data_IF_531405377981
#
_entry.id   IF_531405377981
#
_cell.length_a   1.000
_cell.length_b   1.000
_cell.length_c   1.000
_cell.angle_alpha   90.00
_cell.angle_beta   90.00
_cell.angle_gamma   90.00
#
_symmetry.space_group_name_H-M   'P 1'
#
loop_
_entity.id
_entity.type
_entity.pdbx_description
1 polymer ?
#
# COMPACT_ATOMS: atom_id res chain seq x y z
N UNK A 1 24.29 -41.98 -29.92
CA UNK A 1 24.56 -41.14 -28.70
C UNK A 1 23.93 -39.50 -28.95
N UNK A 2 23.84 -39.05 -30.20
CA UNK A 2 23.50 -37.40 -30.20
C UNK A 2 22.22 -37.31 -30.41
N UNK A 3 21.40 -38.54 -31.01
CA UNK A 3 19.91 -38.35 -30.85
C UNK A 3 19.31 -38.18 -29.47
N UNK A 4 19.41 -39.38 -28.52
CA UNK A 4 19.68 -38.79 -27.09
C UNK A 4 20.09 -37.74 -26.55
N UNK A 5 21.21 -37.43 -26.81
CA UNK A 5 21.70 -35.79 -26.35
C UNK A 5 20.80 -34.73 -27.00
N UNK A 6 20.03 -34.63 -27.98
CA UNK A 6 19.50 -33.63 -28.50
C UNK A 6 17.66 -33.54 -27.73
N UNK A 7 17.27 -34.99 -27.75
CA UNK A 7 16.25 -35.14 -26.76
C UNK A 7 16.30 -34.54 -25.32
N UNK A 8 17.54 -34.77 -24.79
CA UNK A 8 17.59 -34.17 -23.06
C UNK A 8 17.68 -32.47 -23.55
N UNK A 9 18.38 -31.72 -24.37
CA UNK A 9 18.20 -30.70 -24.91
C UNK A 9 17.04 -30.02 -24.86
N UNK A 10 16.17 -30.76 -25.88
CA UNK A 10 14.79 -30.39 -26.05
C UNK A 10 13.64 -30.33 -24.98
N UNK A 11 14.06 -31.08 -23.60
CA UNK A 11 13.43 -31.56 -22.21
C UNK A 11 13.48 -30.20 -21.21
N UNK A 12 15.05 -29.85 -21.23
CA UNK A 12 15.41 -28.91 -20.53
C UNK A 12 14.49 -27.24 -21.29
N UNK A 13 14.11 -27.28 -22.77
CA UNK A 13 13.50 -26.10 -23.28
C UNK A 13 11.89 -26.32 -23.03
N UNK A 14 11.25 -26.94 -22.17
CA UNK A 14 9.97 -26.58 -21.52
C UNK A 14 9.88 -25.55 -20.66
N UNK A 15 9.68 -24.44 -21.68
CA UNK A 15 9.32 -22.69 -21.24
C UNK A 15 7.97 -22.87 -20.14
N UNK A 16 8.62 -22.33 -19.29
CA UNK A 16 7.14 -22.10 -18.04
C UNK A 16 6.58 -20.82 -18.79
N UNK A 17 5.90 -21.18 -19.43
CA UNK A 17 4.11 -20.46 -19.92
C UNK A 17 3.94 -19.55 -18.55
N UNK A 18 4.10 -18.15 -18.26
CA UNK A 18 3.29 -17.43 -17.09
C UNK A 18 2.26 -16.90 -17.73
N UNK A 19 0.92 -17.51 -17.21
CA UNK A 19 -0.43 -16.62 -17.43
C UNK A 19 -0.32 -15.68 -16.77
N UNK A 20 -1.47 -14.65 -17.09
CA UNK A 20 -1.47 -13.88 -16.84
C UNK A 20 -1.09 -13.00 -15.47
N UNK A 21 -0.51 -11.37 -15.23
CA UNK A 21 0.02 -10.68 -14.23
C UNK A 21 -1.01 -10.66 -13.55
N UNK A 22 -2.40 -10.59 -13.23
CA UNK A 22 -3.34 -10.05 -12.58
C UNK A 22 -3.65 -11.17 -11.54
N UNK A 23 -3.77 -10.36 -10.21
CA UNK A 23 -4.33 -12.09 -8.76
C UNK A 23 -2.85 -12.40 -8.45
N UNK A 24 -1.93 -11.88 -8.93
CA UNK A 24 -0.83 -12.72 -7.74
C UNK A 24 -0.51 -13.07 -6.46
N UNK A 25 -1.31 -12.51 -5.47
CA UNK A 25 -1.48 -12.94 -4.26
C UNK A 25 -3.09 -12.35 -4.01
N UNK A 26 -3.38 -13.48 -2.37
CA UNK A 26 -4.16 -13.32 -2.01
C UNK A 26 -4.29 -12.10 -0.80
N UNK A 27 -5.48 -11.97 -0.44
CA UNK A 27 -5.49 -10.35 0.74
C UNK A 27 -4.83 -9.30 0.25
N UNK A 28 -5.08 -8.81 -1.09
CA UNK A 28 -4.15 -7.41 -1.76
C UNK A 28 -4.90 -6.69 -1.01
N UNK A 29 -6.00 -6.64 -0.61
CA UNK A 29 -6.48 -5.32 0.37
C UNK A 29 -5.56 -4.74 1.65
N UNK A 30 -4.36 -5.47 2.19
CA UNK A 30 -3.46 -5.78 3.30
C UNK A 30 -2.52 -4.18 2.38
N UNK A 31 -2.30 -3.63 1.44
CA UNK A 31 -1.94 -3.26 0.68
C UNK A 31 -2.63 -1.56 0.19
N UNK A 32 -3.73 -1.50 0.77
CA UNK A 32 -4.83 -0.45 0.76
C UNK A 32 -4.14 0.75 1.69
N UNK A 33 -4.36 1.52 1.24
CA UNK A 33 -3.50 3.00 1.64
C UNK A 33 -4.25 3.09 2.83
N UNK A 34 -3.39 3.46 4.03
CA UNK A 34 -3.97 3.63 5.85
C UNK A 34 -4.73 4.56 6.03
N UNK A 35 -4.47 5.78 5.49
CA UNK A 35 -5.10 7.04 6.19
C UNK A 35 -5.14 8.03 4.98
N UNK A 36 -5.96 9.36 5.01
CA UNK A 36 -5.81 10.47 3.92
C UNK A 36 -4.27 11.02 3.69
N UNK A 37 -3.89 11.19 4.44
CA UNK A 37 -2.28 11.91 5.20
C UNK A 37 -1.41 10.97 4.05
N UNK A 38 -1.50 9.87 4.49
CA UNK A 38 -0.19 8.69 4.04
C UNK A 38 -0.82 8.84 2.14
N UNK A 39 -2.23 9.06 1.65
CA UNK A 39 -2.90 9.00 0.12
C UNK A 39 -2.28 10.15 -0.15
N UNK A 40 -2.21 11.68 0.27
CA UNK A 40 -1.55 12.71 -0.26
C UNK A 40 -0.32 12.81 -0.56
N UNK A 41 0.19 11.62 0.25
CA UNK A 41 2.00 12.01 -0.21
C UNK A 41 2.18 10.53 -1.28
N UNK A 42 1.47 9.85 -1.47
CA UNK A 42 1.42 8.76 -2.59
C UNK A 42 1.20 7.72 -2.47
N UNK A 43 0.69 7.62 -0.97
CA UNK A 43 0.12 6.00 -1.18
C UNK A 43 0.89 5.40 0.31
N UNK A 44 2.45 5.32 0.10
CA UNK A 44 2.95 4.40 0.30
C UNK A 44 4.62 5.26 1.41
N UNK A 45 4.16 5.77 2.19
CA UNK A 45 5.02 6.83 2.72
C UNK A 45 5.09 6.15 4.22
N UNK A 46 6.80 5.69 4.12
CA UNK A 46 6.61 4.89 5.70
C UNK A 46 8.28 5.72 6.51
N UNK A 47 7.83 6.73 6.51
CA UNK A 47 9.34 7.63 7.35
C UNK A 47 8.82 8.59 7.94
N UNK A 48 7.04 9.22 7.77
CA UNK A 48 6.37 9.96 8.93
C UNK A 48 7.18 9.37 10.24
N UNK A 49 7.56 9.65 11.26
CA UNK A 49 7.91 9.80 12.36
C UNK A 49 7.57 10.75 13.27
N UNK A 50 6.04 11.00 13.80
CA UNK A 50 5.65 11.98 14.57
C UNK A 50 4.15 11.18 14.80
N UNK A 51 3.58 12.52 16.00
CA UNK A 51 2.00 11.73 16.43
C UNK A 51 1.15 11.21 15.51
N UNK A 52 1.10 10.82 14.21
CA UNK A 52 0.12 10.08 13.43
C UNK A 52 -0.03 8.96 13.50
N UNK A 53 -0.96 8.42 14.54
CA UNK A 53 -1.22 7.04 14.68
C UNK A 53 -1.85 6.13 13.49
N UNK A 54 -1.67 6.46 12.66
CA UNK A 54 -2.16 5.63 11.26
C UNK A 54 -0.99 4.93 10.55
N UNK A 55 0.43 5.49 11.21
CA UNK A 55 1.33 5.53 10.23
C UNK A 55 2.08 3.96 11.00
N UNK A 56 1.73 3.61 12.12
CA UNK A 56 2.10 2.05 12.05
C UNK A 56 1.73 0.84 11.50
N UNK A 57 0.46 1.33 10.49
CA UNK A 57 -0.10 0.24 9.63
C UNK A 57 0.89 -0.20 8.91
N UNK A 58 1.12 0.90 8.45
CA UNK A 58 2.35 0.68 7.26
C UNK A 58 3.61 0.34 7.68
N UNK A 59 4.51 1.26 8.56
CA UNK A 59 5.79 0.70 8.86
C UNK A 59 5.65 0.73 10.84
N UNK A 60 5.99 -0.17 11.50
CA UNK A 60 5.44 -0.04 12.95
C UNK A 60 6.68 0.43 13.71
N UNK A 61 8.11 0.52 12.90
CA UNK A 61 8.97 1.05 13.40
C UNK A 61 8.86 2.74 13.98
N UNK A 62 7.62 3.11 13.34
CA UNK A 62 7.01 4.26 13.66
C UNK A 62 6.75 4.69 14.59
N UNK A 63 6.27 3.50 15.64
CA UNK A 63 5.32 3.89 16.69
C UNK A 63 6.07 4.05 18.00
N UNK A 64 5.64 5.47 18.61
CA UNK A 64 6.19 6.09 19.93
C UNK A 64 5.23 6.96 20.43
N UNK A 65 5.89 7.47 21.55
CA UNK A 65 5.00 8.12 22.62
C UNK A 65 4.05 9.31 22.42
N UNK A 66 4.44 10.06 21.44
CA UNK A 66 3.67 10.68 20.65
C UNK A 66 2.47 10.49 20.19
N UNK A 67 2.00 9.52 19.91
CA UNK A 67 0.73 8.69 19.33
C UNK A 67 -0.29 8.31 20.91
N UNK A 68 0.13 8.56 22.21
CA UNK A 68 -0.34 7.85 23.27
C UNK A 68 -1.80 8.45 23.45
N UNK A 69 -2.71 7.61 23.39
CA UNK A 69 -3.89 8.13 23.59
C UNK A 69 -4.74 8.91 22.56
N UNK A 70 -4.10 8.44 21.62
CA UNK A 70 -4.63 9.00 20.51
C UNK A 70 -5.65 7.85 19.06
N UNK A 71 -6.57 8.17 18.93
CA UNK A 71 -7.51 7.22 17.99
C UNK A 71 -7.80 7.84 16.77
N UNK A 72 -7.70 7.11 15.56
CA UNK A 72 -7.72 7.64 14.57
C UNK A 72 -8.67 6.73 13.73
N UNK A 73 -9.63 7.24 12.65
CA UNK A 73 -10.61 6.39 12.05
C UNK A 73 -10.61 7.05 10.24
N UNK A 74 -10.51 5.99 9.96
CA UNK A 74 -10.42 6.36 8.11
C UNK A 74 -11.32 6.13 7.07
N UNK A 75 -11.91 5.90 6.21
CA UNK A 75 -12.56 5.89 5.36
C UNK A 75 -12.21 6.29 4.12
N UNK A 76 -12.42 5.11 3.01
CA UNK A 76 -12.44 5.73 1.76
C UNK A 76 -13.27 5.07 1.07
N UNK A 77 -13.74 5.37 -0.47
CA UNK A 77 -14.50 5.35 -2.04
C UNK A 77 -13.40 4.45 -2.67
N UNK A 78 -13.71 3.16 -2.67
CA UNK A 78 -12.27 3.04 -3.98
C UNK A 78 -13.14 2.76 -5.30
N UNK A 79 -13.36 2.06 -5.95
CA UNK A 79 -14.02 2.09 -7.44
C UNK A 79 -15.57 0.72 -7.28
N UNK A 80 -16.09 1.58 -8.08
CA UNK A 80 -17.18 0.85 -7.62
C UNK A 80 -18.14 1.24 -6.43
N UNK A 81 -18.63 0.05 -5.94
CA UNK A 81 -19.40 -0.14 -4.75
C UNK A 81 -18.37 -0.22 -3.62
N UNK A 82 -17.14 -0.56 -4.03
CA UNK A 82 -15.94 -1.25 -2.96
C UNK A 82 -15.91 0.56 -2.17
N UNK A 83 -15.74 -0.30 -0.88
CA UNK A 83 -15.44 1.11 0.39
C UNK A 83 -14.85 0.23 1.29
N UNK A 84 -13.61 0.77 1.87
CA UNK A 84 -12.75 0.38 3.07
C UNK A 84 -12.60 1.46 3.85
N UNK A 85 -12.01 1.08 5.26
CA UNK A 85 -11.50 1.70 6.13
C UNK A 85 -10.51 1.42 6.94
N UNK A 86 -10.29 2.07 8.12
CA UNK A 86 -8.94 1.93 9.15
C UNK A 86 -9.51 2.43 10.52
N UNK A 87 -8.90 1.89 11.33
CA UNK A 87 -8.62 1.94 12.07
C UNK A 87 -7.58 1.98 13.27
N UNK A 88 -6.95 3.02 13.97
CA UNK A 88 -5.93 2.62 14.67
C UNK A 88 -5.99 3.48 16.32
N UNK A 89 -5.33 2.85 16.89
CA UNK A 89 -4.99 3.69 18.55
C UNK A 89 -3.62 3.22 18.86
N UNK A 90 -3.22 3.87 19.72
CA UNK A 90 -2.11 3.41 20.54
C UNK A 90 -2.19 4.18 21.98
N UNK A 91 -1.16 3.35 23.23
CA UNK A 91 -1.32 3.74 24.38
C UNK A 91 0.13 3.38 24.56
N UNK A 92 0.13 4.48 25.23
CA UNK A 92 2.03 3.74 26.00
C UNK A 92 1.17 3.25 27.37
N UNK A 93 2.01 2.74 28.22
CA UNK A 93 1.36 1.66 29.27
C UNK A 93 2.44 2.65 30.42
N UNK A 94 3.70 2.53 30.31
CA UNK A 94 4.89 3.05 31.02
C UNK A 94 6.01 3.95 30.44
N UNK A 95 6.82 5.16 30.56
CA UNK A 95 7.91 5.16 30.00
C UNK A 95 9.24 4.11 29.90
N UNK A 96 9.13 3.16 30.58
CA UNK A 96 9.66 1.86 30.57
C UNK A 96 9.26 0.96 29.67
N UNK A 97 8.10 0.83 29.48
CA UNK A 97 7.08 -0.06 29.07
C UNK A 97 6.40 0.61 27.61
N UNK A 98 7.64 0.66 26.62
CA UNK A 98 7.11 1.43 25.38
C UNK A 98 5.64 1.43 24.88
N UNK A 99 5.35 2.23 23.66
CA UNK A 99 3.74 2.50 23.40
C UNK A 99 3.25 1.41 22.56
N UNK A 100 2.50 0.56 22.57
CA UNK A 100 1.94 -0.40 21.82
C UNK A 100 0.43 0.62 20.98
N UNK A 101 0.84 -0.50 19.51
CA UNK A 101 -0.30 0.43 18.74
C UNK A 101 -1.47 -1.12 18.55
N UNK A 102 -2.44 -0.46 17.94
CA UNK A 102 -3.69 -1.37 17.81
C UNK A 102 -4.53 -0.99 16.21
N UNK A 103 -4.40 -1.57 15.87
CA UNK A 103 -5.27 -1.45 14.40
C UNK A 103 -6.25 -2.15 13.64
N UNK A 104 -7.18 -1.63 13.09
CA UNK A 104 -7.75 -2.27 11.94
C UNK A 104 -7.84 -2.08 10.52
N UNK A 105 -7.56 -3.05 9.21
CA UNK A 105 -8.56 -2.29 7.91
C UNK A 105 -9.40 -3.04 7.43
N UNK A 106 -10.45 -2.78 7.09
CA UNK A 106 -11.40 -3.27 6.50
C UNK A 106 -11.67 -3.00 5.10
N UNK A 107 -12.46 -4.12 4.03
CA UNK A 107 -12.57 -3.47 2.90
C UNK A 107 -13.94 -4.54 2.58
N UNK A 108 -15.15 -3.64 2.31
CA UNK A 108 -16.39 -3.98 1.66
C UNK A 108 -16.28 -4.04 0.30
N UNK A 109 -16.70 -5.01 -0.74
CA UNK A 109 -16.70 -4.83 -1.98
C UNK A 109 -18.38 -4.69 -2.18
N UNK A 110 -19.16 -4.48 -1.89
CA UNK A 110 -20.37 -3.81 -2.28
C UNK A 110 -21.28 -5.91 -2.37
N UNK A 111 -22.38 -5.04 -3.11
CA UNK A 111 -23.46 -6.11 -3.72
C UNK A 111 -23.12 -6.21 -5.14
N UNK A 112 -23.02 -7.60 -5.48
CA UNK A 112 -22.92 -8.03 -6.70
C UNK A 112 -24.28 -9.24 -7.16
N UNK A 113 -24.83 -8.83 -8.82
CA UNK A 113 -25.42 -9.81 -8.71
C UNK A 113 -25.37 -10.84 -9.58
N UNK A 114 -25.80 -12.21 -8.84
CA UNK A 114 -25.57 -13.39 -9.20
C UNK A 114 -26.08 -13.95 -10.58
N UNK A 115 -26.00 -14.64 -11.13
CA UNK A 115 -26.34 -15.36 -12.24
C UNK A 115 -25.76 -16.75 -12.87
N UNK A 116 -26.96 -17.30 -13.28
CA UNK A 116 -26.13 -19.10 -13.90
C UNK A 116 -25.72 -18.51 -14.81
N UNK A 117 -25.34 -19.48 -15.88
CA UNK A 117 -24.66 -20.24 -17.05
C UNK A 117 -25.97 -19.50 -18.11
N UNK A 118 -27.52 -20.27 -17.44
CA UNK A 118 -28.07 -19.46 -18.52
C UNK A 118 -28.58 -17.86 -18.37
N UNK A 119 -27.97 -16.76 -17.34
CA UNK A 119 -28.31 -15.89 -17.25
C UNK A 119 -29.38 -15.42 -16.23
N UNK A 120 -30.32 -16.42 -15.78
CA UNK A 120 -30.99 -16.36 -14.47
C UNK A 120 -30.35 -16.06 -13.54
N UNK A 121 -31.28 -15.19 -12.41
CA UNK A 121 -30.83 -14.37 -11.73
C UNK A 121 -30.60 -15.20 -9.92
N UNK A 122 -29.24 -15.54 -9.88
CA UNK A 122 -29.21 -16.58 -8.75
C UNK A 122 -29.26 -16.02 -6.95
N UNK A 123 -29.71 -14.85 -6.78
CA UNK A 123 -29.44 -13.92 -5.95
C UNK A 123 -28.39 -12.83 -6.01
N UNK A 124 -28.46 -11.68 -4.83
CA UNK A 124 -27.28 -11.21 -4.55
C UNK A 124 -26.09 -11.62 -3.45
N UNK A 125 -24.55 -11.37 -4.04
CA UNK A 125 -23.90 -11.79 -2.77
C UNK A 125 -22.99 -10.73 -3.04
N UNK A 126 -22.08 -10.87 -1.64
CA UNK A 126 -20.98 -9.71 -1.23
C UNK A 126 -20.01 -10.45 -0.79
N UNK A 127 -18.87 -9.43 -0.47
CA UNK A 127 -17.93 -10.37 0.18
C UNK A 127 -16.97 -8.95 0.85
N UNK A 128 -16.25 -9.48 2.16
CA UNK A 128 -15.61 -8.54 2.89
C UNK A 128 -14.44 -9.26 3.59
N UNK A 129 -12.96 -8.09 3.73
CA UNK A 129 -12.03 -8.53 4.54
C UNK A 129 -11.82 -7.58 5.43
N UNK A 130 -10.97 -8.30 6.43
CA UNK A 130 -10.43 -7.50 7.24
C UNK A 130 -9.59 -8.44 8.56
N UNK A 131 -8.19 -6.87 8.57
CA UNK A 131 -6.89 -7.63 8.85
C UNK A 131 -7.15 -6.64 10.49
N UNK A 132 -7.01 -7.65 11.43
CA UNK A 132 -6.67 -6.77 12.81
C UNK A 132 -5.14 -6.91 13.14
N UNK A 133 -4.20 -5.79 13.25
CA UNK A 133 -3.00 -6.06 13.53
C UNK A 133 -2.65 -4.96 15.14
N UNK A 134 -1.58 -5.36 15.63
CA UNK A 134 -0.78 -5.57 17.15
C UNK A 134 0.45 -5.18 16.60
N UNK A 135 0.94 -4.08 17.28
CA UNK A 135 2.24 -3.26 17.01
C UNK A 135 3.35 -3.42 18.17
N UNK A 136 4.14 -3.19 17.99
CA UNK A 136 5.29 -2.65 19.22
C UNK A 136 6.56 -2.04 18.43
N UNK A 137 7.18 -1.11 18.98
CA UNK A 137 8.43 -0.66 18.45
C UNK A 137 9.27 -1.07 19.40
N UNK A 138 10.73 -0.82 19.38
CA UNK A 138 12.06 -1.16 19.99
C UNK A 138 13.25 -0.07 19.53
N UNK A 139 13.01 1.22 20.63
CA UNK A 139 13.98 1.81 20.36
C UNK A 139 15.48 1.33 20.35
N UNK A 140 16.81 0.89 19.60
CA UNK A 140 18.03 0.64 20.26
C UNK A 140 19.09 1.51 21.09
N UNK A 141 18.73 1.09 22.07
CA UNK A 141 19.88 1.85 22.74
C UNK A 141 21.02 2.38 22.57
N UNK A 142 21.68 3.77 22.89
CA UNK A 142 22.61 5.11 22.52
C UNK A 142 22.20 5.02 20.81
N UNK A 143 21.20 4.65 20.17
CA UNK A 143 21.00 4.84 18.60
C UNK A 143 19.76 6.14 18.68
N UNK A 144 19.37 6.32 17.43
CA UNK A 144 18.23 6.83 16.61
C UNK A 144 17.81 6.01 15.81
N UNK A 145 17.95 4.32 15.30
CA UNK A 145 17.60 3.57 15.58
C UNK A 145 16.83 3.00 16.37
N UNK A 146 15.05 2.87 15.10
CA UNK A 146 14.05 2.58 16.00
C UNK A 146 13.56 1.15 15.23
N UNK A 147 13.36 -0.24 15.92
CA UNK A 147 12.75 -1.54 15.20
C UNK A 147 11.59 -1.41 15.30
N UNK A 148 10.42 -2.16 14.37
CA UNK A 148 9.20 -1.86 14.87
C UNK A 148 8.77 -3.67 14.39
N UNK A 149 7.45 -4.34 14.89
CA UNK A 149 6.83 -5.81 14.02
C UNK A 149 5.26 -5.23 14.69
N UNK A 150 4.69 -5.61 13.51
CA UNK A 150 3.08 -6.01 13.54
C UNK A 150 2.70 -7.60 13.64
N UNK A 151 2.23 -8.20 14.06
CA UNK A 151 0.85 -9.00 14.16
C UNK A 151 -0.06 -8.80 13.21
N UNK A 152 -0.15 -9.52 12.30
CA UNK A 152 -2.00 -9.66 11.57
C UNK A 152 -2.55 -10.39 11.39
N UNK A 153 -3.59 -10.59 12.09
CA UNK A 153 -4.41 -11.72 11.76
C UNK A 153 -5.75 -11.39 10.88
N UNK A 154 -5.95 -12.36 9.93
CA UNK A 154 -6.73 -11.91 8.52
C UNK A 154 -8.10 -12.88 8.39
N UNK A 155 -8.97 -12.05 8.22
CA UNK A 155 -10.51 -12.81 7.58
C UNK A 155 -10.67 -12.18 6.13
N UNK A 156 -11.03 -13.10 5.86
CA UNK A 156 -11.79 -12.81 4.64
C UNK A 156 -12.82 -14.01 4.03
N UNK A 157 -14.11 -13.38 3.52
CA UNK A 157 -15.09 -13.96 3.16
C UNK A 157 -15.64 -13.42 1.58
N UNK A 158 -15.39 -14.45 0.58
CA UNK A 158 -15.94 -13.94 -0.55
C UNK A 158 -17.15 -14.72 -0.99
N UNK A 159 -18.37 -14.12 -0.80
CA UNK A 159 -19.41 -14.88 -1.04
C UNK A 159 -19.42 -15.91 0.35
N UNK A 160 -19.72 -17.53 -0.43
CA UNK A 160 -19.20 -18.98 0.65
C UNK A 160 -18.45 -19.05 0.74
N UNK A 161 -17.37 -18.32 0.46
CA UNK A 161 -16.21 -19.11 0.75
C UNK A 161 -14.94 -18.33 1.82
N UNK A 162 -14.48 -18.55 2.34
CA UNK A 162 -13.86 -18.43 3.91
C UNK A 162 -12.02 -18.77 3.80
N UNK A 163 -11.75 -17.51 4.40
CA UNK A 163 -10.18 -17.74 4.51
C UNK A 163 -9.60 -17.11 5.43
N UNK A 164 -8.85 -17.85 6.58
CA UNK A 164 -8.19 -16.89 7.74
C UNK A 164 -6.47 -16.87 7.17
N UNK A 165 -6.02 -15.41 7.31
CA UNK A 165 -4.46 -16.04 6.81
C UNK A 165 -3.70 -14.75 8.72
N UNK A 166 -2.49 -15.22 8.52
CA UNK A 166 -1.68 -14.66 9.57
C UNK A 166 -0.38 -13.89 8.88
N UNK A 167 0.04 -12.05 8.98
CA UNK A 167 0.99 -11.95 8.66
C UNK A 167 1.49 -10.83 9.48
N UNK A 168 3.22 -10.52 8.81
CA UNK A 168 3.57 -9.62 9.97
C UNK A 168 4.31 -8.84 9.24
N UNK A 169 4.66 -7.44 9.89
CA UNK A 169 4.88 -6.17 8.92
C UNK A 169 6.48 -6.20 10.05
N UNK A 170 7.72 -6.08 9.03
CA UNK A 170 8.87 -5.45 9.94
C UNK A 170 9.35 -4.05 9.22
N UNK A 171 9.99 -3.51 10.67
CA UNK A 171 10.21 -2.03 10.15
C UNK A 171 11.45 -2.03 10.87
N UNK A 172 12.14 -0.79 10.46
CA UNK A 172 12.99 0.12 10.47
C UNK A 172 13.17 1.09 10.49
N UNK A 173 13.34 2.34 11.25
CA UNK A 173 13.74 3.84 10.99
C UNK A 173 14.57 4.13 11.52
N UNK A 174 15.61 5.08 11.22
CA UNK A 174 17.00 6.02 11.09
C UNK A 174 16.18 7.84 11.62
N UNK A 175 15.97 8.24 12.96
CA UNK A 175 15.33 9.65 12.78
C UNK A 175 16.93 10.50 12.97
N UNK A 176 17.11 11.36 12.19
CA UNK A 176 18.16 12.18 12.28
C UNK A 176 17.61 13.52 12.51
N UNK A 177 17.14 14.03 13.97
CA UNK A 177 16.71 15.18 14.80
C UNK A 177 17.56 16.71 14.29
N UNK A 178 19.00 15.85 14.03
CA UNK A 178 20.15 17.32 13.49
C UNK A 178 19.67 18.15 12.33
N UNK A 179 19.07 17.08 11.62
CA UNK A 179 19.00 17.55 9.74
C UNK A 179 17.34 17.51 9.78
N UNK A 180 16.69 17.03 10.61
CA UNK A 180 15.35 16.62 10.46
C UNK A 180 15.20 15.30 9.33
N UNK A 181 16.21 14.92 9.02
CA UNK A 181 16.21 13.58 8.33
C UNK A 181 15.47 11.92 8.83
N UNK A 182 14.64 11.43 8.17
CA UNK A 182 14.07 10.14 8.11
C UNK A 182 14.95 9.14 7.10
N UNK A 183 15.02 8.32 7.37
CA UNK A 183 15.14 7.32 6.79
C UNK A 183 14.75 5.79 7.48
N UNK A 184 13.99 5.11 6.60
CA UNK A 184 12.77 4.02 6.85
C UNK A 184 13.35 2.83 5.78
N UNK A 185 12.99 1.45 6.32
CA UNK A 185 12.71 0.01 5.57
C UNK A 185 12.13 -0.52 6.14
N UNK A 186 11.09 -1.09 5.47
CA UNK A 186 9.75 -1.99 5.69
C UNK A 186 9.44 -3.18 4.73
N UNK A 187 9.36 -4.53 5.53
CA UNK A 187 9.27 -5.51 4.67
C UNK A 187 8.11 -5.56 5.66
N UNK A 188 6.51 -5.35 4.89
CA UNK A 188 5.04 -6.13 5.10
C UNK A 188 4.55 -7.18 4.63
N UNK A 189 3.56 -7.84 5.14
CA UNK A 189 2.98 -8.72 4.87
C UNK A 189 3.15 -10.06 4.69
N UNK A 190 4.66 -10.21 5.26
CA UNK A 190 5.32 -11.82 5.50
C UNK A 190 3.85 -12.73 6.36
N UNK A 191 3.81 -13.94 5.63
CA UNK A 191 2.96 -14.60 6.55
C UNK A 191 1.94 -15.75 5.32
N UNK A 192 0.89 -16.94 5.81
CA UNK A 192 0.71 -17.45 5.35
C UNK A 192 -1.02 -17.38 5.05
N UNK A 193 -1.72 -18.14 4.39
CA UNK A 193 -2.96 -18.77 4.85
C UNK A 193 -3.08 -19.91 5.92
N UNK A 194 -4.15 -19.55 6.64
CA UNK A 194 -3.82 -20.79 8.28
C UNK A 194 -5.22 -21.53 7.38
N UNK A 195 -6.03 -20.64 6.92
CA UNK A 195 -7.34 -21.58 5.66
C UNK A 195 -7.15 -21.04 4.46
N UNK A 196 -7.54 -22.05 2.99
CA UNK A 196 -7.64 -21.81 1.88
C UNK A 196 -9.06 -21.21 1.35
N UNK A 197 -9.72 -20.47 0.80
CA UNK A 197 -11.02 -20.97 0.30
C UNK A 197 -11.27 -21.94 -0.84
N UNK A 198 -10.40 -22.35 -1.60
CA UNK A 198 -10.62 -23.69 -2.38
C UNK A 198 -9.72 -24.77 -2.35
N UNK A 199 -8.61 -25.28 -1.20
CA UNK A 199 -7.75 -25.98 -1.21
C UNK A 199 -6.87 -25.56 -1.68
N UNK A 200 -6.63 -24.62 -2.45
CA UNK A 200 -5.10 -23.95 -3.14
C UNK A 200 -4.53 -23.01 -1.82
N UNK A 201 -3.06 -23.40 -1.72
CA UNK A 201 -2.42 -22.52 -0.98
C UNK A 201 -1.80 -20.84 -1.86
N UNK A 202 -2.19 -19.78 -1.71
CA UNK A 202 -1.72 -18.34 -2.01
C UNK A 202 -1.00 -17.75 -1.60
N UNK A 203 -0.23 -17.10 -2.41
CA UNK A 203 1.32 -16.50 -1.41
C UNK A 203 0.70 -15.24 -1.02
N UNK A 204 1.25 -14.45 0.23
CA UNK A 204 0.51 -13.31 0.63
C UNK A 204 1.76 -12.12 -0.01
N UNK A 205 1.01 -10.99 -0.62
CA UNK A 205 1.38 -10.00 -0.91
C UNK A 205 2.76 -9.50 -0.26
N UNK A 206 3.70 -9.72 -0.29
CA UNK A 206 5.19 -9.42 0.24
C UNK A 206 5.66 -7.97 -0.26
N UNK A 207 5.72 -7.11 1.01
CA UNK A 207 6.42 -5.77 0.14
C UNK A 207 7.71 -5.33 0.68
N UNK A 208 8.60 -5.05 -0.06
CA UNK A 208 9.85 -4.38 0.35
C UNK A 208 9.84 -3.20 0.25
N UNK A 209 9.73 -1.95 1.26
CA UNK A 209 9.69 -0.70 0.56
C UNK A 209 10.67 0.12 1.43
N UNK A 210 11.88 1.14 0.49
CA UNK A 210 12.56 2.08 1.37
C UNK A 210 11.90 3.23 0.98
N UNK A 211 12.81 4.29 2.06
CA UNK A 211 12.00 5.63 1.86
C UNK A 211 13.15 6.76 2.74
N UNK A 212 13.53 8.11 2.25
CA UNK A 212 13.82 8.93 2.87
C UNK A 212 13.01 9.87 2.98
N UNK A 213 13.19 11.22 4.14
CA UNK A 213 12.31 12.43 4.34
C UNK A 213 12.93 13.49 4.76
N UNK A 214 13.12 14.22 4.36
CA UNK A 214 13.37 15.36 4.83
C UNK A 214 12.76 16.85 5.14
N UNK A 215 12.83 17.74 5.98
CA UNK A 215 12.18 18.82 6.27
C UNK A 215 13.53 19.81 6.10
N UNK A 216 12.90 20.75 5.53
CA UNK A 216 14.22 21.85 4.91
C UNK A 216 14.61 22.87 6.10
N UNK A 217 15.48 23.30 5.73
CA UNK A 217 16.16 24.18 7.04
C UNK A 217 15.23 25.44 6.53
N UNK A 218 14.27 26.51 7.26
CA UNK A 218 14.28 27.67 7.05
C UNK A 218 12.84 27.59 6.32
N UNK A 219 12.33 26.74 5.79
CA UNK A 219 10.98 26.24 4.51
C UNK A 219 10.43 25.61 5.42
N UNK A 220 8.93 25.40 5.86
CA UNK A 220 8.37 24.71 6.08
C UNK A 220 7.72 23.65 5.33
N UNK A 221 7.95 22.76 4.39
CA UNK A 221 8.18 21.95 3.25
C UNK A 221 9.14 21.07 4.02
N UNK A 222 8.29 19.58 4.15
CA UNK A 222 8.97 18.06 4.10
C UNK A 222 8.87 17.17 2.57
N UNK A 223 9.79 17.15 2.44
CA UNK A 223 10.09 16.39 1.11
C UNK A 223 10.09 14.57 1.01
N UNK A 224 9.59 13.98 0.61
CA UNK A 224 9.36 12.48 0.94
C UNK A 224 9.90 12.08 -0.41
N UNK A 225 10.75 10.67 -0.28
CA UNK A 225 11.22 9.63 -1.71
C UNK A 225 10.91 8.44 -0.74
N UNK A 226 10.17 8.02 -1.92
CA UNK A 226 9.83 6.18 -1.34
C UNK A 226 10.20 5.56 -2.79
N UNK A 227 10.72 4.47 -2.85
CA UNK A 227 11.28 3.15 -3.54
C UNK A 227 10.08 2.22 -2.80
N UNK A 228 9.29 1.67 -3.47
CA UNK A 228 8.22 0.58 -3.31
C UNK A 228 8.67 -0.86 -4.31
N UNK A 229 8.25 -1.89 -3.69
CA UNK A 229 8.44 -3.15 -4.35
C UNK A 229 9.86 -3.42 -4.64
N UNK A 230 10.72 -3.34 -3.47
CA UNK A 230 12.13 -3.34 -4.05
C UNK A 230 12.18 -5.18 -3.99
N UNK A 231 11.92 -5.94 -3.54
CA UNK A 231 11.61 -7.40 -3.77
C UNK A 231 11.32 -7.78 -5.54
N UNK A 232 11.10 -7.03 -6.41
CA UNK A 232 10.99 -7.39 -7.17
C UNK A 232 11.00 -6.28 -8.40
N UNK A 233 12.51 -6.62 -9.02
CA UNK A 233 13.17 -5.46 -10.35
C UNK A 233 11.83 -4.92 -11.43
N UNK A 234 11.49 -6.20 -12.19
CA UNK A 234 10.15 -6.14 -12.65
C UNK A 234 9.06 -5.73 -12.64
N UNK A 235 8.42 -4.35 -12.28
CA UNK A 235 7.08 -4.44 -11.77
C UNK A 235 6.32 -4.20 -13.03
N UNK A 236 6.72 -3.67 -13.94
CA UNK A 236 5.83 -3.35 -15.26
C UNK A 236 5.39 -4.56 -15.61
N UNK A 237 3.97 -4.35 -16.32
CA UNK A 237 3.08 -5.52 -17.35
C UNK A 237 2.79 -4.30 -18.52
N UNK A 238 3.17 -5.36 -19.44
CA UNK A 238 2.72 -4.64 -21.27
C UNK A 238 1.16 -4.79 -20.64
N UNK A 239 0.66 -4.08 -21.48
CA UNK A 239 -0.94 -3.53 -21.26
C UNK A 239 -1.42 -3.48 -22.93
N UNK A 240 -2.38 -5.02 -22.91
CA UNK A 240 -2.67 -5.44 -24.61
C UNK A 240 -3.32 -4.00 -25.22
N UNK A 241 -4.26 -3.43 -24.45
CA UNK A 241 -5.29 -1.85 -24.93
C UNK A 241 -3.90 -0.89 -25.36
N UNK A 242 -2.47 -1.16 -24.93
CA UNK A 242 -1.94 -0.26 -26.27
C UNK A 242 -0.87 -0.99 -26.62
N UNK A 243 -0.96 -2.13 -27.37
CA UNK A 243 0.02 -3.04 -28.29
C UNK A 243 -0.49 -2.30 -29.80
N UNK A 244 0.66 -1.59 -30.11
CA UNK A 244 0.23 -1.37 -31.98
C UNK A 244 0.14 -2.74 -32.54
N UNK A 245 -0.84 -2.93 -33.58
CA UNK A 245 -1.06 -3.88 -34.96
C UNK A 245 -0.11 -3.26 -36.07
N UNK A 246 0.85 -4.25 -35.95
CA UNK A 246 1.33 -4.02 -37.39
C UNK A 246 0.60 -4.38 -39.18
N UNK A 247 0.45 -3.98 -40.19
CA UNK A 247 -0.27 -4.14 -41.20
C UNK A 247 -0.39 -6.01 -41.59
N UNK A 248 0.65 -6.88 -40.87
CA UNK A 248 0.35 -7.91 -41.16
C UNK A 248 -0.09 -8.67 -40.02
N UNK A 249 -0.75 -8.19 -39.24
CA UNK A 249 -1.87 -8.46 -38.14
C UNK A 249 -1.04 -8.87 -37.14
N UNK A 250 0.42 -8.72 -36.63
CA UNK A 250 1.04 -9.05 -35.33
C UNK A 250 1.29 -7.55 -34.47
N UNK A 251 0.76 -8.23 -33.27
CA UNK A 251 0.51 -7.50 -32.36
C UNK A 251 1.93 -7.74 -31.43
N UNK A 252 2.35 -6.27 -32.15
CA UNK A 252 3.82 -5.38 -30.92
C UNK A 252 3.13 -5.21 -29.68
N UNK A 253 3.72 -5.78 -28.29
CA UNK A 253 3.48 -5.46 -27.08
C UNK A 253 4.56 -4.58 -26.61
N UNK A 254 3.52 -3.63 -25.92
CA UNK A 254 4.67 -2.60 -24.81
C UNK A 254 6.06 -3.16 -24.23
N UNK A 255 7.13 -3.25 -24.69
CA UNK A 255 8.29 -3.55 -23.83
C UNK A 255 8.77 -2.62 -22.83
N UNK A 256 8.75 -3.06 -21.41
CA UNK A 256 9.45 -2.03 -20.37
C UNK A 256 10.23 -2.17 -20.01
N UNK A 257 11.37 -0.97 -20.28
CA UNK A 257 12.78 -0.81 -20.22
C UNK A 257 13.23 -0.81 -18.97
N UNK A 258 14.45 -0.78 -18.54
CA UNK A 258 15.18 -0.92 -17.31
C UNK A 258 14.94 0.37 -16.50
N UNK A 259 15.18 1.72 -17.27
CA UNK A 259 14.75 2.78 -16.64
C UNK A 259 13.27 3.33 -16.25
N UNK A 260 12.64 2.40 -17.10
CA UNK A 260 10.74 2.31 -17.51
C UNK A 260 10.35 1.47 -15.79
N UNK A 261 11.41 0.61 -15.70
CA UNK A 261 11.02 -0.24 -14.21
C UNK A 261 11.39 0.58 -12.76
N UNK A 262 12.78 1.19 -13.22
CA UNK A 262 13.20 2.06 -11.97
C UNK A 262 12.52 3.21 -11.67
N UNK A 263 12.05 3.83 -12.41
CA UNK A 263 11.29 4.79 -12.32
C UNK A 263 9.73 4.34 -11.44
N UNK A 264 9.11 3.38 -11.66
CA UNK A 264 8.30 3.03 -11.04
C UNK A 264 7.70 1.83 -10.11
N UNK A 265 9.11 2.31 -9.40
CA UNK A 265 9.51 2.00 -8.28
C UNK A 265 9.49 3.07 -7.32
N UNK A 266 9.37 4.45 -7.85
CA UNK A 266 9.66 5.75 -7.29
C UNK A 266 7.83 6.03 -7.11
N UNK A 267 8.04 7.05 -5.99
CA UNK A 267 7.10 7.70 -5.48
C UNK A 267 7.69 9.26 -4.69
N UNK A 268 7.26 10.12 -5.29
CA UNK A 268 7.59 11.81 -4.70
C UNK A 268 6.59 12.55 -4.03
N UNK A 269 6.88 12.89 -2.57
CA UNK A 269 5.80 13.50 -2.18
C UNK A 269 6.53 14.86 -1.59
N UNK A 270 5.76 15.63 -1.14
CA UNK A 270 5.93 16.99 -0.36
C UNK A 270 4.48 17.41 0.71
N UNK A 271 5.05 17.47 1.69
CA UNK A 271 4.30 18.20 2.83
C UNK A 271 5.33 19.67 3.29
N UNK A 272 3.65 20.63 2.76
CA UNK A 272 4.07 21.99 3.43
C UNK A 272 3.28 22.22 4.95
N UNK A 273 3.86 23.00 5.20
CA UNK A 273 3.59 23.01 6.88
C UNK A 273 2.72 21.87 7.77
N UNK A 274 4.07 21.20 7.56
CA UNK A 274 3.62 19.72 8.49
C UNK A 274 3.36 19.62 10.46
N UNK A 275 4.32 21.02 10.90
CA UNK A 275 4.02 21.38 12.05
C UNK A 275 3.07 22.27 12.47
N UNK A 276 2.60 22.98 11.49
CA UNK A 276 1.34 23.59 11.57
C UNK A 276 -0.19 23.66 12.02
N UNK A 277 -1.17 24.40 11.94
CA UNK A 277 -2.29 23.85 12.17
C UNK A 277 -2.72 23.42 10.56
N UNK A 278 -2.63 24.24 9.48
CA UNK A 278 -3.36 24.10 8.04
C UNK A 278 -1.84 23.20 7.83
N UNK A 279 -1.95 22.08 6.67
CA UNK A 279 -1.23 20.88 5.80
C UNK A 279 -1.27 21.12 4.94
N UNK A 280 -0.52 21.21 3.74
CA UNK A 280 -0.84 20.55 2.04
C UNK A 280 0.02 19.59 1.80
N UNK A 281 -0.56 18.91 1.24
CA UNK A 281 0.20 17.76 0.64
C UNK A 281 0.23 17.40 -0.94
N UNK A 282 1.18 16.97 -1.81
CA UNK A 282 1.08 16.75 -3.02
C UNK A 282 2.26 15.40 -3.53
N UNK A 283 1.59 14.67 -4.20
CA UNK A 283 3.13 13.63 -4.54
C UNK A 283 2.66 13.09 -6.33
N UNK A 284 3.45 12.58 -6.44
CA UNK A 284 3.23 11.93 -7.91
C UNK A 284 3.99 10.63 -7.60
N UNK A 285 2.99 9.51 -7.99
CA UNK A 285 3.19 8.25 -7.76
C UNK A 285 3.61 7.96 -9.41
N UNK A 286 5.11 7.33 -9.83
CA UNK A 286 5.26 7.31 -11.20
C UNK A 286 4.77 6.22 -11.70
N UNK A 287 4.65 5.10 -10.85
CA UNK A 287 3.91 3.55 -11.04
C UNK A 287 2.64 3.89 -11.93
N UNK A 288 1.60 4.53 -10.42
CA UNK A 288 0.55 4.41 -11.15
C UNK A 288 -0.01 5.48 -12.11
N UNK A 289 1.33 6.37 -12.64
CA UNK A 289 1.37 7.32 -13.68
C UNK A 289 1.14 6.58 -15.02
N UNK A 290 2.61 5.70 -15.35
CA UNK A 290 2.78 4.45 -16.16
C UNK A 290 1.75 3.73 -16.42
N UNK A 291 1.19 3.05 -15.24
CA UNK A 291 -0.09 1.72 -15.63
C UNK A 291 -1.50 2.42 -16.09
N UNK A 292 -1.42 3.45 -15.51
CA UNK A 292 -3.20 4.27 -15.91
C UNK A 292 -3.45 4.88 -17.12
N UNK A 293 -2.34 5.53 -17.63
CA UNK A 293 -1.90 6.11 -18.92
C UNK A 293 -2.97 5.74 -20.11
N UNK A 294 -3.61 6.74 -20.35
CA UNK A 294 -4.36 6.32 -21.95
C UNK A 294 -3.72 7.08 -22.45
N UNK A 295 -3.26 6.67 -23.89
CA UNK A 295 -2.59 7.19 -24.84
C UNK A 295 -2.81 8.30 -25.39
N UNK A 296 -4.23 8.11 -25.72
CA UNK A 296 -4.70 9.63 -26.07
C UNK A 296 -5.32 10.81 -25.22
N UNK A 297 -5.04 10.68 -24.14
CA UNK A 297 -5.63 11.25 -23.04
C UNK A 297 -4.60 11.60 -21.53
N UNK A 298 -4.67 13.05 -21.14
CA UNK A 298 -3.93 13.78 -20.17
C UNK A 298 -4.87 13.32 -18.77
N UNK A 299 -4.64 12.11 -18.33
CA UNK A 299 -4.80 11.31 -16.94
C UNK A 299 -4.83 12.28 -15.58
N UNK A 300 -3.09 12.40 -15.86
CA UNK A 300 -2.36 12.94 -14.18
C UNK A 300 -2.74 11.89 -13.45
N UNK A 301 -3.01 10.61 -13.76
CA UNK A 301 -3.25 9.20 -12.86
C UNK A 301 -2.04 9.17 -11.71
N UNK A 302 -0.73 9.81 -11.87
CA UNK A 302 -0.08 9.74 -10.63
C UNK A 302 -0.33 10.73 -9.51
N UNK A 303 -1.08 12.26 -9.77
CA UNK A 303 -1.13 12.89 -9.07
C UNK A 303 -1.81 12.48 -7.93
N UNK A 304 -1.51 13.07 -6.26
CA UNK A 304 -2.30 12.73 -5.41
C UNK A 304 -2.07 14.47 -4.45
N UNK A 305 -2.80 14.66 -3.92
CA UNK A 305 -2.94 16.22 -3.44
C UNK A 305 -3.85 15.91 -1.89
N UNK A 306 -3.87 16.25 -0.97
CA UNK A 306 -4.79 17.11 0.28
C UNK A 306 -4.51 17.42 1.09
N UNK A 307 -4.99 17.61 2.17
CA UNK A 307 -4.59 18.80 3.19
C UNK A 307 -5.09 18.07 4.59
N UNK A 308 -4.95 18.90 5.52
CA UNK A 308 -4.87 18.47 7.27
C UNK A 308 -5.23 19.54 7.73
N UNK A 309 -6.55 19.78 8.70
CA UNK A 309 -6.63 20.19 9.47
C UNK A 309 -6.58 20.38 11.06
N UNK A 310 -5.60 20.68 11.97
CA UNK A 310 -5.21 20.33 13.12
C UNK A 310 -5.97 21.19 14.19
N UNK A 311 -6.52 21.34 14.70
CA UNK A 311 -7.52 21.67 16.16
C UNK A 311 -6.82 21.19 17.52
N UNK A 312 -7.17 21.73 18.57
CA UNK A 312 -6.38 20.49 19.94
C UNK A 312 -7.08 19.21 20.24
N UNK A 313 -7.93 18.86 19.86
CA UNK A 313 -8.46 17.45 20.75
C UNK A 313 -8.78 16.61 19.09
N UNK A 314 -8.51 17.49 17.88
CA UNK A 314 -9.35 16.30 16.40
C UNK A 314 -8.41 17.03 15.46
N UNK A 315 -7.45 16.04 14.74
CA UNK A 315 -7.68 16.69 13.24
C UNK A 315 -8.43 15.66 11.90
N UNK A 316 -8.31 16.65 11.45
CA UNK A 316 -9.28 16.10 10.19
C UNK A 316 -8.07 16.28 8.70
N UNK A 317 -8.16 14.88 8.13
CA UNK A 317 -7.64 14.85 7.02
C UNK A 317 -8.29 14.61 5.81
N UNK A 318 -7.91 15.14 4.57
CA UNK A 318 -8.87 15.03 3.81
C UNK A 318 -7.45 14.80 1.98
N UNK A 319 -7.98 13.56 1.49
CA UNK A 319 -6.84 13.37 -0.12
C UNK A 319 -7.62 13.07 -0.88
N UNK A 320 -7.43 13.02 -2.00
CA UNK A 320 -7.80 13.07 -3.64
C UNK A 320 -6.99 12.99 -4.28
N UNK A 321 -6.89 11.32 -4.89
CA UNK A 321 -6.18 10.40 -5.45
C UNK A 321 -6.90 10.74 -7.24
N UNK A 322 -6.77 10.94 -8.41
CA UNK A 322 -6.93 10.72 -9.60
C UNK A 322 -6.11 9.60 -10.11
N UNK A 323 -7.15 8.28 -10.54
CA UNK A 323 -7.16 7.13 -11.15
C UNK A 323 -7.07 7.29 -12.76
N UNK A 324 -8.07 7.27 -13.20
CA UNK A 324 -8.78 7.60 -14.34
C UNK A 324 -9.26 9.10 -14.81
N UNK A 325 -9.59 9.59 -15.84
CA UNK A 325 -10.64 10.56 -16.14
C UNK A 325 -12.24 10.47 -15.36
N UNK A 326 -12.94 9.38 -15.37
CA UNK A 326 -13.98 8.65 -14.80
C UNK A 326 -13.87 8.16 -13.50
N UNK A 327 -12.43 8.30 -12.87
CA UNK A 327 -12.59 7.60 -11.40
C UNK A 327 -11.68 8.29 -10.92
N UNK A 328 -12.28 8.95 -9.22
CA UNK A 328 -11.11 9.48 -8.71
C UNK A 328 -11.57 8.51 -6.92
N UNK A 329 -10.74 8.67 -6.12
CA UNK A 329 -10.46 7.93 -5.26
C UNK A 329 -10.80 9.21 -3.84
N UNK A 330 -10.96 9.08 -2.66
CA UNK A 330 -11.58 10.48 -1.85
C UNK A 330 -11.46 9.34 -0.27
N UNK A 331 -10.31 9.99 0.50
CA UNK A 331 -10.54 9.37 1.64
C UNK A 331 -10.13 10.66 2.79
N UNK A 332 -11.31 10.47 3.58
CA UNK A 332 -11.36 11.33 5.02
C UNK A 332 -10.94 10.54 6.27
N UNK A 333 -10.41 11.13 6.96
CA UNK A 333 -9.82 10.69 8.42
C UNK A 333 -9.95 11.60 9.56
N UNK A 334 -10.20 10.98 10.29
CA UNK A 334 -10.48 11.74 11.72
C UNK A 334 -9.64 11.07 12.83
N UNK A 335 -8.78 11.89 13.25
CA UNK A 335 -7.71 11.73 14.45
C UNK A 335 -7.92 12.39 15.39
N UNK A 336 -8.39 11.77 16.89
CA UNK A 336 -8.58 12.21 18.04
C UNK A 336 -7.84 12.10 18.96
N UNK A 337 -7.49 13.11 20.01
CA UNK A 337 -6.84 12.61 21.28
C UNK A 337 -7.74 12.73 22.74
N UNK A 338 -7.51 11.53 23.41
CA UNK A 338 -8.56 11.50 23.93
C UNK A 338 -8.06 11.58 25.35
#
# INVERSE_FOLDING_TARGET
MQKKLFILVLLIMTYSTYSQVGGQSVYQFLNLISSPRQAALGGKTITIHDYDVNQPLFNPATINEEMNGRLALNYGNYFGDVTYGTGAYAYTYDRHLQTFHAGVTYINYGNFDGRDEMGQSTGEFTGSEIALSLGYAYNVPWTKLYIGANAKFISSTLESYNSFGVAADLGAIYVDDKNDINYGLVVRNLGTQVTTYAGQNEKLPVEVIAGISQELENVPIRWHLTLENLQKWKVGFSNPARGEQTIDGEVIEEKVGFLGNAFRHVIFGAEVFPKKAFSLRVSYNFRRAAELKIVEQRTFSGISAGFGIRFTKFRFDYSYSRYTLASNTSLFGLMINL
#
